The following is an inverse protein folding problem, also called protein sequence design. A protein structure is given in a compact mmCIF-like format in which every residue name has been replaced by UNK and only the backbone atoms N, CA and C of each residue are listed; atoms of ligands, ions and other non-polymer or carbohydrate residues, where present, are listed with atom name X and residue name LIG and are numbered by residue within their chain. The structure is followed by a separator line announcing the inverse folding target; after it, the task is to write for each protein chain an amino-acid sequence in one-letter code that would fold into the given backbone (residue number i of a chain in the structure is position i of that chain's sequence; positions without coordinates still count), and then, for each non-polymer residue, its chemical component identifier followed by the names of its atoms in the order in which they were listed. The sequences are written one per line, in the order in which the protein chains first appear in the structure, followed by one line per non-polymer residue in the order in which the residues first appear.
data_IF_032130629022
#
_entry.id   IF_032130629022
#
_cell.length_a   1.000
_cell.length_b   1.000
_cell.length_c   1.000
_cell.angle_alpha   90.00
_cell.angle_beta   90.00
_cell.angle_gamma   90.00
#
_symmetry.space_group_name_H-M   'P 1'
#
loop_
_entity.id
_entity.type
_entity.pdbx_description
1 polymer ?
#
# COMPACT_ATOMS: atom_id res chain seq x y z
N UNK A 1 -36.24 -4.65 35.73
CA UNK A 1 -35.26 -5.39 36.42
C UNK A 1 -34.72 -6.57 35.57
N UNK A 2 -33.18 -6.78 35.48
CA UNK A 2 -33.17 -7.74 35.09
C UNK A 2 -32.32 -7.75 33.29
N UNK A 3 -31.34 -7.01 33.10
CA UNK A 3 -30.68 -7.74 31.94
C UNK A 3 -30.22 -8.81 31.54
N UNK A 4 -30.13 -9.70 30.45
CA UNK A 4 -28.38 -10.38 30.61
C UNK A 4 -28.54 -10.84 29.01
N UNK A 5 -27.27 -10.17 29.50
CA UNK A 5 -26.28 -10.26 27.85
C UNK A 5 -26.46 -11.52 27.39
N UNK A 6 -25.84 -12.47 25.99
CA UNK A 6 -25.07 -13.28 25.98
C UNK A 6 -24.73 -12.89 24.49
N UNK A 7 -23.46 -12.37 24.14
CA UNK A 7 -22.80 -12.65 23.30
C UNK A 7 -22.00 -13.08 23.82
N UNK A 8 -21.57 -14.72 22.56
CA UNK A 8 -20.45 -15.11 22.64
C UNK A 8 -21.31 -16.57 21.37
N UNK A 9 -20.54 -16.29 20.17
CA UNK A 9 -20.37 -17.39 19.55
C UNK A 9 -19.39 -16.56 18.01
N UNK A 10 -18.26 -16.25 18.26
CA UNK A 10 -17.40 -16.28 16.83
C UNK A 10 -16.17 -17.42 17.65
N UNK A 11 -16.17 -18.81 17.18
CA UNK A 11 -14.77 -19.53 16.55
C UNK A 11 -14.01 -20.45 17.70
N UNK A 12 -14.19 -21.75 17.70
CA UNK A 12 -13.08 -23.06 17.28
C UNK A 12 -13.76 -23.99 17.67
N UNK A 13 -13.85 -25.11 16.60
CA UNK A 13 -14.24 -26.02 16.86
C UNK A 13 -13.29 -27.07 16.60
N UNK A 14 -12.59 -27.03 17.61
CA UNK A 14 -11.48 -28.09 17.89
C UNK A 14 -12.58 -29.58 18.62
N UNK A 15 -12.73 -30.46 17.69
CA UNK A 15 -12.96 -31.83 18.54
C UNK A 15 -11.55 -32.48 18.99
N UNK A 16 -12.04 -32.62 20.29
CA UNK A 16 -10.72 -33.17 21.30
C UNK A 16 -11.53 -33.98 21.53
N UNK A 17 -11.29 -35.57 20.84
CA UNK A 17 -11.29 -36.77 21.09
C UNK A 17 -10.30 -37.71 20.64
N UNK A 18 -8.89 -37.75 21.74
CA UNK A 18 -8.14 -39.22 21.79
C UNK A 18 -7.26 -38.65 22.98
N UNK A 19 -7.60 -39.39 23.64
CA UNK A 19 -6.68 -39.47 25.22
C UNK A 19 -5.79 -41.12 24.79
N UNK A 20 -4.35 -40.46 25.00
CA UNK A 20 -3.37 -41.09 25.78
C UNK A 20 -2.79 -42.39 24.88
N UNK A 21 -1.20 -42.41 24.79
CA UNK A 21 -0.56 -43.17 25.77
C UNK A 21 1.15 -42.31 25.31
N UNK A 22 1.76 -42.24 25.93
CA UNK A 22 2.99 -41.48 25.94
C UNK A 22 4.43 -41.82 25.22
N UNK A 23 4.98 -41.57 24.79
CA UNK A 23 6.64 -41.56 24.47
C UNK A 23 7.41 -40.15 23.40
N UNK A 24 8.24 -39.93 24.31
CA UNK A 24 8.77 -38.45 23.73
C UNK A 24 9.67 -38.59 22.57
N UNK A 25 9.54 -37.54 21.80
CA UNK A 25 10.61 -37.59 20.49
C UNK A 25 10.53 -35.75 20.10
N UNK A 26 12.04 -35.86 19.73
CA UNK A 26 12.46 -35.00 19.41
C UNK A 26 11.90 -33.84 18.40
N UNK A 27 12.61 -32.85 18.76
CA UNK A 27 12.66 -31.30 18.31
C UNK A 27 12.53 -31.56 16.72
N UNK A 28 11.33 -31.55 15.87
CA UNK A 28 11.27 -31.99 14.03
C UNK A 28 10.96 -30.38 13.81
N UNK A 29 11.28 -29.93 13.25
CA UNK A 29 11.08 -28.06 12.71
C UNK A 29 9.98 -28.04 12.22
N UNK A 30 8.63 -27.57 12.54
CA UNK A 30 7.41 -27.08 12.19
C UNK A 30 7.29 -26.55 10.73
N UNK A 31 6.69 -27.71 10.03
CA UNK A 31 6.85 -27.40 8.46
C UNK A 31 5.62 -26.39 8.56
N UNK A 32 5.78 -25.24 7.89
CA UNK A 32 4.49 -24.23 7.67
C UNK A 32 3.33 -24.99 7.32
N UNK A 33 2.30 -25.02 7.75
CA UNK A 33 0.79 -25.67 7.52
C UNK A 33 0.75 -24.59 6.41
N UNK A 34 0.73 -24.87 5.40
CA UNK A 34 -0.29 -23.96 4.44
C UNK A 34 -1.56 -24.23 4.47
N UNK A 35 -2.34 -22.97 5.11
CA UNK A 35 -3.74 -23.49 5.30
C UNK A 35 -4.42 -22.75 4.13
N UNK A 36 -4.65 -24.27 3.53
CA UNK A 36 -5.15 -24.07 2.33
C UNK A 36 -6.30 -23.50 2.51
N UNK A 37 -7.39 -22.74 1.76
CA UNK A 37 -8.33 -22.06 1.68
C UNK A 37 -9.29 -22.84 0.98
N UNK A 38 -10.40 -23.52 1.70
CA UNK A 38 -11.55 -24.54 1.19
C UNK A 38 -12.02 -23.65 0.15
N UNK A 39 -12.44 -24.43 -0.73
CA UNK A 39 -13.11 -23.85 -2.54
C UNK A 39 -14.47 -22.79 -2.29
N UNK A 40 -15.49 -23.30 -1.31
CA UNK A 40 -16.61 -22.96 -0.08
C UNK A 40 -16.24 -21.78 0.53
N UNK A 41 -15.08 -21.42 1.12
CA UNK A 41 -14.51 -20.08 1.52
C UNK A 41 -14.33 -19.08 0.31
N UNK A 42 -13.97 -19.17 -0.74
CA UNK A 42 -13.55 -18.73 -1.91
C UNK A 42 -14.52 -18.39 -2.41
N UNK A 43 -15.70 -18.98 -2.88
CA UNK A 43 -17.08 -19.27 -3.47
C UNK A 43 -17.22 -17.82 -2.78
N UNK A 44 -17.41 -17.87 -1.19
CA UNK A 44 -18.11 -17.07 -0.51
C UNK A 44 -17.59 -15.61 -0.55
N UNK A 45 -16.22 -15.44 -0.66
CA UNK A 45 -15.86 -14.01 -1.16
C UNK A 45 -15.98 -13.61 -2.26
N UNK A 46 -15.86 -14.51 -3.35
CA UNK A 46 -16.17 -13.62 -4.61
C UNK A 46 -17.66 -13.56 -4.33
N UNK A 47 -18.47 -14.03 -3.92
CA UNK A 47 -20.49 -13.54 -3.82
C UNK A 47 -20.62 -12.23 -3.08
N UNK A 48 -19.20 -12.00 -2.02
CA UNK A 48 -19.27 -10.41 -1.06
C UNK A 48 -18.16 -9.78 -1.77
N UNK A 49 -17.30 -9.58 -2.25
CA UNK A 49 -16.56 -8.89 -2.90
C UNK A 49 -16.87 -7.52 -3.14
N UNK A 50 -18.26 -7.55 -3.46
CA UNK A 50 -19.08 -6.71 -4.39
C UNK A 50 -19.00 -5.79 -3.08
N UNK A 51 -19.44 -5.98 -2.01
CA UNK A 51 -19.72 -5.19 -0.81
C UNK A 51 -18.35 -3.99 -0.02
N UNK A 52 -16.96 -4.37 -0.85
CA UNK A 52 -15.62 -3.74 -0.48
C UNK A 52 -15.75 -3.26 -1.81
N UNK A 53 -15.71 -3.11 -2.85
CA UNK A 53 -15.05 -2.32 -3.50
C UNK A 53 -15.95 -0.91 -3.90
N UNK A 54 -15.39 0.25 -4.35
CA UNK A 54 -16.13 1.51 -4.39
C UNK A 54 -17.39 1.35 -5.39
N UNK A 55 -18.91 2.46 -5.51
CA UNK A 55 -19.67 1.58 -6.46
C UNK A 55 -19.37 1.72 -7.99
N UNK A 56 -20.02 1.46 -8.81
CA UNK A 56 -20.29 0.80 -10.26
C UNK A 56 -19.48 2.34 -10.46
N UNK A 57 -20.37 3.37 -10.62
CA UNK A 57 -19.53 4.98 -11.20
C UNK A 57 -18.63 5.37 -10.39
N UNK A 58 -17.85 5.45 -9.61
CA UNK A 58 -16.38 5.65 -9.10
C UNK A 58 -15.84 5.61 -10.21
N UNK A 59 -15.27 4.83 -10.77
CA UNK A 59 -14.36 5.32 -12.34
C UNK A 59 -14.57 5.96 -13.22
N UNK A 60 -16.58 6.13 -13.78
CA UNK A 60 -16.60 6.86 -14.32
C UNK A 60 -16.76 8.46 -13.84
N UNK A 61 -16.36 9.01 -12.66
CA UNK A 61 -16.24 10.06 -12.14
C UNK A 61 -14.79 10.82 -12.26
N UNK A 62 -13.61 9.80 -12.61
CA UNK A 62 -12.44 10.04 -13.36
C UNK A 62 -12.52 10.74 -14.29
N UNK A 63 -13.07 9.79 -15.11
CA UNK A 63 -13.33 9.86 -16.67
C UNK A 63 -14.16 11.29 -17.26
N UNK A 64 -15.15 11.28 -16.71
CA UNK A 64 -16.06 12.96 -16.12
C UNK A 64 -14.93 13.99 -16.11
N UNK A 65 -13.86 13.60 -14.87
CA UNK A 65 -12.95 14.98 -14.49
C UNK A 65 -13.79 15.68 -12.98
N UNK A 66 -14.60 14.47 -12.67
CA UNK A 66 -15.10 15.15 -11.54
C UNK A 66 -14.35 14.90 -10.06
N UNK A 67 -13.60 13.59 -10.16
CA UNK A 67 -12.64 13.56 -9.71
C UNK A 67 -10.95 13.59 -10.30
N UNK A 68 -9.85 14.25 -9.63
CA UNK A 68 -8.20 14.17 -9.64
C UNK A 68 -7.86 12.55 -10.03
N UNK A 69 -7.54 11.92 -10.98
CA UNK A 69 -6.82 11.17 -11.16
C UNK A 69 -5.52 11.13 -10.79
N UNK A 70 -4.84 11.99 -11.15
CA UNK A 70 -3.58 12.43 -10.91
C UNK A 70 -3.48 12.27 -9.48
N UNK A 71 -4.13 12.83 -8.65
CA UNK A 71 -4.05 13.50 -7.77
C UNK A 71 -4.25 12.32 -6.77
N UNK A 72 -5.53 11.38 -7.62
CA UNK A 72 -5.76 9.67 -6.74
C UNK A 72 -3.99 9.17 -6.85
N UNK A 73 -3.63 9.20 -8.03
CA UNK A 73 -1.84 8.91 -8.31
C UNK A 73 -1.03 8.85 -7.42
N UNK A 74 -0.94 10.36 -7.32
CA UNK A 74 -0.14 10.69 -6.54
C UNK A 74 0.12 10.11 -5.00
N UNK A 75 -1.47 10.41 -4.28
CA UNK A 75 -1.29 9.82 -3.05
C UNK A 75 -1.47 8.40 -3.02
N UNK A 76 -1.91 7.55 -4.07
CA UNK A 76 -1.54 6.61 -3.81
C UNK A 76 -0.04 5.46 -4.24
N UNK A 77 0.86 6.82 -4.88
CA UNK A 77 2.16 6.27 -4.83
C UNK A 77 2.80 6.77 -3.68
N UNK A 78 2.41 7.70 -2.89
CA UNK A 78 3.20 8.30 -1.92
C UNK A 78 2.75 7.03 -0.61
N UNK A 79 1.76 6.45 -0.62
CA UNK A 79 0.76 5.11 0.24
C UNK A 79 2.34 4.24 -0.06
N UNK A 80 1.99 3.69 -1.35
CA UNK A 80 3.67 2.80 -1.80
C UNK A 80 4.74 3.08 -0.91
N UNK A 81 5.20 4.09 -1.30
CA UNK A 81 6.83 4.63 -0.55
C UNK A 81 6.63 4.68 0.74
N UNK A 82 5.89 4.99 1.62
CA UNK A 82 5.62 4.85 2.97
C UNK A 82 5.94 3.17 2.99
N UNK A 83 4.83 2.42 2.78
CA UNK A 83 5.14 0.84 2.91
C UNK A 83 5.60 0.18 2.63
N UNK A 84 7.01 1.04 1.64
CA UNK A 84 8.24 0.27 1.39
C UNK A 84 9.38 0.96 2.30
N UNK A 85 9.14 2.42 2.95
CA UNK A 85 10.03 2.65 3.91
C UNK A 85 10.58 1.69 4.83
N UNK A 86 8.87 1.39 5.79
CA UNK A 86 9.06 0.83 6.75
C UNK A 86 8.69 -1.08 6.59
N UNK A 87 8.56 -1.15 5.42
CA UNK A 87 8.78 -2.93 4.81
C UNK A 87 7.08 -3.55 5.59
N UNK A 88 6.07 -2.26 5.50
CA UNK A 88 4.93 -2.74 5.72
C UNK A 88 4.07 -3.81 4.68
N UNK A 89 3.43 -4.74 4.98
CA UNK A 89 3.09 -5.50 4.24
C UNK A 89 2.03 -5.50 2.65
N UNK A 90 2.05 -6.07 1.46
CA UNK A 90 1.27 -5.70 0.46
C UNK A 90 -0.37 -5.00 0.77
N UNK A 91 -0.40 -6.09 1.98
CA UNK A 91 -1.94 -6.00 2.21
C UNK A 91 -2.34 -4.51 3.33
N UNK A 92 -1.45 -4.15 3.89
CA UNK A 92 -1.41 -2.87 4.39
C UNK A 92 -1.80 -1.75 3.54
N UNK A 93 -1.09 -1.64 2.50
CA UNK A 93 -0.56 -0.83 1.43
C UNK A 93 -1.92 -0.73 0.47
N UNK A 94 -2.27 -2.23 0.04
CA UNK A 94 -3.60 -2.41 -0.46
C UNK A 94 -4.81 -1.83 0.19
N UNK A 95 -5.15 -2.33 1.55
CA UNK A 95 -6.29 -1.97 2.28
C UNK A 95 -6.06 -0.03 2.36
N UNK A 96 -5.19 0.46 2.78
CA UNK A 96 -4.69 1.77 2.50
C UNK A 96 -5.82 2.29 1.76
N UNK A 97 -5.58 1.91 0.27
CA UNK A 97 -5.79 2.28 -1.09
C UNK A 97 -7.56 1.98 -0.99
N UNK A 98 -7.95 1.13 -0.69
CA UNK A 98 -9.33 0.49 -0.68
C UNK A 98 -10.40 1.53 -0.14
N UNK A 99 -9.73 1.88 1.28
CA UNK A 99 -10.39 2.64 2.40
C UNK A 99 -10.22 3.94 1.59
N UNK A 100 -9.25 4.68 1.06
CA UNK A 100 -9.25 5.66 0.36
C UNK A 100 -10.41 6.37 -0.65
N UNK A 101 -10.34 4.88 -1.60
CA UNK A 101 -10.98 5.29 -2.87
C UNK A 101 -12.53 4.58 -1.97
N UNK A 102 -13.15 3.87 -0.88
CA UNK A 102 -14.44 3.54 -0.65
C UNK A 102 -15.09 5.57 -0.26
N UNK A 103 -13.64 6.04 0.76
CA UNK A 103 -14.22 6.98 1.31
C UNK A 103 -14.53 8.42 0.24
N UNK A 104 -13.13 8.31 -1.30
CA UNK A 104 -13.37 9.49 -2.13
C UNK A 104 -15.07 8.55 -2.91
N UNK A 105 -15.46 7.83 -2.76
CA UNK A 105 -16.78 7.28 -3.44
C UNK A 105 -18.06 8.51 -2.71
N UNK A 106 -17.84 7.97 -1.51
CA UNK A 106 -19.10 8.59 -0.64
C UNK A 106 -19.30 9.84 0.04
N UNK A 107 -17.54 10.60 0.02
CA UNK A 107 -17.22 11.62 0.31
C UNK A 107 -16.45 12.79 -0.77
N UNK A 108 -16.77 14.21 -1.15
CA UNK A 108 -16.42 14.73 -1.90
C UNK A 108 -15.47 15.51 -0.44
N UNK A 109 -14.34 15.99 -0.97
CA UNK A 109 -12.68 16.75 -0.48
C UNK A 109 -13.29 17.98 -0.73
N UNK A 110 -12.88 18.91 -0.09
CA UNK A 110 -13.13 20.72 -0.32
C UNK A 110 -11.33 20.64 -1.38
N UNK A 111 -12.08 21.21 -2.02
CA UNK A 111 -11.18 21.40 -3.34
C UNK A 111 -9.90 22.65 -3.09
N UNK A 112 -8.80 22.35 -1.97
CA UNK A 112 -7.87 23.30 -1.37
C UNK A 112 -6.50 23.03 -1.24
N UNK A 113 -5.99 22.63 -2.53
CA UNK A 113 -4.49 22.82 -2.48
C UNK A 113 -3.94 21.93 -2.54
N UNK A 114 -4.49 20.35 -2.51
CA UNK A 114 -4.63 18.71 -2.00
C UNK A 114 -4.48 18.47 -1.00
N UNK A 115 -4.06 19.03 0.53
CA UNK A 115 -3.80 18.79 1.49
C UNK A 115 -4.93 17.91 2.04
N UNK A 116 -6.24 17.95 1.57
CA UNK A 116 -7.49 17.21 2.43
C UNK A 116 -7.23 15.83 1.57
N UNK A 117 -6.63 15.68 0.85
CA UNK A 117 -6.65 14.01 0.15
C UNK A 117 -5.46 13.83 0.99
N UNK A 118 -4.09 14.69 0.80
CA UNK A 118 -3.17 13.45 1.58
C UNK A 118 -3.24 13.68 3.07
N UNK A 119 -4.06 14.30 3.83
CA UNK A 119 -4.61 13.98 5.25
C UNK A 119 -5.16 13.10 4.95
N UNK A 120 -6.37 12.39 4.00
CA UNK A 120 -7.39 10.99 3.98
C UNK A 120 -6.00 10.04 3.87
N UNK A 121 -4.98 10.62 2.73
CA UNK A 121 -3.90 9.64 2.83
C UNK A 121 -3.35 8.90 3.84
N UNK A 122 -2.72 9.72 4.41
CA UNK A 122 -2.31 9.31 6.00
C UNK A 122 -3.07 8.31 6.75
N UNK A 123 -4.39 9.37 7.12
CA UNK A 123 -5.59 8.32 7.96
C UNK A 123 -5.66 7.21 7.59
N UNK A 124 -5.86 7.01 6.21
CA UNK A 124 -6.53 5.20 5.41
C UNK A 124 -4.86 4.35 6.02
N UNK A 125 -3.49 5.07 5.48
CA UNK A 125 -2.64 4.30 5.91
C UNK A 125 -2.31 3.41 7.58
N UNK A 126 -2.44 4.80 8.20
CA UNK A 126 -2.41 4.62 9.54
C UNK A 126 -3.55 3.49 10.08
N UNK A 127 -5.07 3.57 9.97
CA UNK A 127 -6.10 2.68 10.15
C UNK A 127 -5.40 1.44 9.80
N UNK A 128 -5.16 1.31 8.30
CA UNK A 128 -4.74 0.12 8.04
C UNK A 128 -3.27 -0.57 8.46
N UNK A 129 -2.10 -0.07 8.73
CA UNK A 129 -1.46 -0.30 9.60
C UNK A 129 -1.84 -0.56 11.03
N UNK A 130 -3.07 -0.20 11.34
CA UNK A 130 -2.96 -0.81 12.94
C UNK A 130 -3.71 -1.83 12.56
N UNK A 131 -4.45 -2.23 11.54
CA UNK A 131 -4.97 -3.51 11.36
C UNK A 131 -4.23 -4.76 11.02
N UNK A 132 -3.11 -3.85 10.21
CA UNK A 132 -2.39 -5.19 9.47
C UNK A 132 -1.32 -5.62 10.13
N UNK A 133 -0.50 -4.61 11.13
CA UNK A 133 1.00 -4.25 10.82
C UNK A 133 0.89 -4.77 12.90
N UNK A 134 1.97 -5.39 13.05
CA UNK A 134 2.31 -5.77 14.68
C UNK A 134 2.77 -4.60 14.94
N UNK A 135 3.60 -3.97 15.22
CA UNK A 135 4.35 -2.32 15.10
C UNK A 135 3.75 -1.23 13.83
N UNK A 136 3.09 -0.41 14.90
CA UNK A 136 2.66 0.87 14.27
C UNK A 136 3.85 2.03 14.41
N UNK A 137 3.91 2.57 13.66
CA UNK A 137 4.85 3.92 13.83
C UNK A 137 3.87 4.69 14.82
N UNK A 138 4.68 6.19 15.01
CA UNK A 138 3.64 7.01 15.54
C UNK A 138 2.81 8.04 14.56
N UNK A 139 1.64 8.51 14.40
CA UNK A 139 1.62 9.61 13.61
C UNK A 139 2.28 10.47 12.46
N UNK A 140 3.12 11.26 13.57
CA UNK A 140 4.21 11.72 13.22
C UNK A 140 5.45 11.45 12.08
N UNK A 141 5.64 10.45 12.61
CA UNK A 141 6.82 9.35 11.88
C UNK A 141 6.33 8.58 10.79
N UNK A 142 5.17 8.10 10.92
CA UNK A 142 3.89 7.76 8.97
C UNK A 142 4.39 8.64 8.12
N UNK A 143 4.35 10.21 8.20
CA UNK A 143 4.51 11.17 7.45
C UNK A 143 5.77 11.26 6.58
N UNK A 144 6.30 10.32 6.39
CA UNK A 144 8.04 10.27 6.05
C UNK A 144 7.66 10.49 4.80
N UNK A 145 8.91 10.86 4.03
CA UNK A 145 9.47 10.52 2.31
C UNK A 145 8.46 11.34 1.90
N UNK A 146 8.59 12.56 1.99
CA UNK A 146 7.96 13.68 0.51
C UNK A 146 6.57 14.23 0.79
N UNK A 147 6.05 13.92 2.00
CA UNK A 147 5.10 14.40 2.38
C UNK A 147 4.41 15.79 2.01
N UNK A 148 3.78 16.47 1.44
CA UNK A 148 3.80 17.89 1.07
C UNK A 148 3.44 18.91 2.18
N UNK A 149 2.43 18.24 2.76
CA UNK A 149 2.03 18.75 4.39
C UNK A 149 2.50 17.90 5.41
N UNK A 150 2.20 18.28 6.64
CA UNK A 150 2.63 17.47 7.96
C UNK A 150 1.37 18.07 8.95
N UNK A 151 0.94 17.04 9.59
CA UNK A 151 -0.39 16.94 9.81
C UNK A 151 -0.03 16.69 11.33
N UNK A 152 -0.57 17.79 12.18
CA UNK A 152 -0.73 17.12 13.62
C UNK A 152 -1.47 15.72 14.20
N UNK A 153 -1.02 14.57 15.21
CA UNK A 153 -1.76 13.73 15.21
C UNK A 153 -3.24 13.56 15.74
N UNK A 154 -3.63 15.07 16.53
CA UNK A 154 -5.25 15.09 16.69
C UNK A 154 -6.01 15.18 15.21
N UNK A 155 -4.95 15.99 14.57
CA UNK A 155 -6.12 15.90 13.10
C UNK A 155 -6.34 14.64 12.75
N UNK A 156 -5.29 14.04 12.27
CA UNK A 156 -5.13 12.54 11.60
C UNK A 156 -6.06 11.77 12.47
N UNK A 157 -6.20 11.48 13.42
CA UNK A 157 -7.29 11.18 14.52
C UNK A 157 -8.72 11.57 14.08
N UNK A 158 -8.64 12.88 13.74
CA UNK A 158 -10.12 13.18 13.57
C UNK A 158 -10.32 12.62 11.96
N UNK A 159 -9.40 12.49 11.13
CA UNK A 159 -9.77 12.03 9.74
C UNK A 159 -9.90 10.47 9.88
N UNK A 160 -9.25 9.85 10.99
CA UNK A 160 -9.57 8.63 10.81
C UNK A 160 -11.13 8.19 11.30
N UNK A 161 -11.28 8.94 12.66
CA UNK A 161 -12.60 8.73 13.14
C UNK A 161 -13.84 9.03 11.61
N UNK A 162 -13.54 9.57 10.74
CA UNK A 162 -14.30 10.11 9.73
C UNK A 162 -14.28 8.96 8.70
N UNK A 163 -13.39 8.16 8.21
CA UNK A 163 -13.13 7.19 7.59
C UNK A 163 -13.64 6.02 8.11
N UNK A 164 -13.09 5.89 9.29
CA UNK A 164 -14.36 4.81 10.21
C UNK A 164 -15.97 4.90 9.88
N UNK A 165 -16.20 5.97 9.87
CA UNK A 165 -17.81 6.66 10.16
C UNK A 165 -17.80 6.34 8.60
N UNK A 166 -17.02 6.67 7.64
CA UNK A 166 -17.96 6.76 6.05
C UNK A 166 -17.79 5.13 5.59
N UNK A 167 -16.76 4.16 6.43
CA UNK A 167 -17.06 2.90 6.12
C UNK A 167 -17.74 1.95 6.99
N UNK A 168 -17.99 2.48 7.63
CA UNK A 168 -19.49 1.81 8.37
C UNK A 168 -18.26 1.09 9.55
N UNK A 169 -16.81 0.92 9.76
CA UNK A 169 -16.26 0.47 10.52
C UNK A 169 -15.43 -1.11 9.82
N UNK A 170 -16.06 -1.51 8.19
CA UNK A 170 -15.41 -2.43 7.59
C UNK A 170 -14.82 -2.23 7.12
N UNK A 171 -13.57 -2.46 7.82
CA UNK A 171 -12.34 -2.46 7.37
C UNK A 171 -11.83 -3.62 7.11
N UNK A 172 -11.90 -4.67 7.29
CA UNK A 172 -11.12 -5.95 6.94
C UNK A 172 -12.09 -6.46 5.62
N UNK A 173 -11.33 -5.51 4.12
CA UNK A 173 -11.91 -5.97 2.92
C UNK A 173 -11.40 -7.15 2.46
N UNK A 174 -12.33 -7.35 1.48
CA UNK A 174 -12.13 -9.00 0.36
C UNK A 174 -11.06 -8.01 -0.54
N UNK A 175 -9.61 -8.54 -0.53
CA UNK A 175 -8.57 -8.40 -1.51
C UNK A 175 -8.10 -8.96 -2.03
N UNK A 176 -7.77 -8.80 -3.63
CA UNK A 176 -6.88 -9.86 -4.26
C UNK A 176 -6.13 -11.08 -3.82
N UNK A 177 -5.58 -10.50 -2.60
CA UNK A 177 -4.53 -11.22 -2.00
C UNK A 177 -5.36 -12.54 -1.38
N UNK A 178 -6.91 -12.42 -0.57
CA UNK A 178 -8.12 -13.32 -0.80
C UNK A 178 -7.70 -14.75 -0.95
N UNK A 179 -7.71 -14.38 -2.97
CA UNK A 179 -7.72 -15.54 -3.55
C UNK A 179 -6.65 -15.77 -4.72
N UNK A 180 -5.04 -14.77 -3.79
CA UNK A 180 -3.68 -15.69 -4.85
C UNK A 180 -3.38 -16.90 -4.76
N UNK A 181 -3.03 -17.30 -3.36
CA UNK A 181 -2.81 -18.71 -2.84
C UNK A 181 -4.15 -19.84 -3.68
N UNK A 182 -5.03 -19.82 -3.60
CA UNK A 182 -6.04 -20.35 -4.49
C UNK A 182 -6.19 -20.81 -5.51
N UNK A 183 -5.46 -19.67 -6.32
CA UNK A 183 -6.14 -19.52 -7.74
C UNK A 183 -4.40 -19.83 -8.12
N UNK A 184 -3.42 -19.56 -7.07
CA UNK A 184 -1.76 -20.71 -7.80
C UNK A 184 -1.95 -21.92 -7.48
N UNK A 185 -2.76 -22.38 -6.71
CA UNK A 185 -2.73 -23.84 -6.77
C UNK A 185 -3.58 -24.64 -7.75
N UNK A 186 -4.72 -23.79 -8.50
CA UNK A 186 -5.20 -24.30 -9.24
C UNK A 186 -4.42 -24.12 -10.80
N UNK A 187 -3.00 -23.45 -10.77
CA UNK A 187 -2.69 -23.51 -11.54
C UNK A 187 -1.34 -24.20 -11.57
N UNK A 188 -0.87 -24.55 -10.45
CA UNK A 188 0.38 -25.58 -9.78
C UNK A 188 0.30 -26.12 -9.00
N UNK A 189 -0.74 -27.27 -9.43
CA UNK A 189 -1.07 -28.70 -8.36
C UNK A 189 -0.30 -28.90 -7.65
N UNK A 190 0.86 -28.77 -8.14
CA UNK A 190 2.11 -29.82 -7.56
C UNK A 190 3.05 -29.20 -6.57
N UNK A 191 2.52 -27.24 -6.79
CA UNK A 191 2.71 -26.65 -5.42
C UNK A 191 5.00 -25.95 -5.93
N UNK A 192 4.59 -26.07 -6.95
CA UNK A 192 6.33 -26.52 -7.55
C UNK A 192 6.49 -24.79 -7.99
N UNK A 193 5.61 -23.64 -7.86
CA UNK A 193 6.04 -22.97 -7.76
C UNK A 193 5.08 -21.80 -7.31
N UNK A 194 3.75 -22.35 -6.62
CA UNK A 194 2.95 -21.82 -5.66
C UNK A 194 3.36 -20.02 -5.29
N UNK A 195 4.70 -20.32 -4.48
CA UNK A 195 5.19 -19.06 -3.48
C UNK A 195 5.69 -18.29 -4.55
N UNK A 196 6.39 -18.56 -5.53
CA UNK A 196 6.82 -17.97 -6.92
C UNK A 196 5.58 -16.79 -6.98
N UNK A 197 4.38 -17.34 -8.00
CA UNK A 197 3.05 -17.03 -8.55
C UNK A 197 2.86 -16.12 -7.49
N UNK A 198 2.51 -16.49 -6.15
CA UNK A 198 1.37 -15.56 -5.19
C UNK A 198 2.85 -14.36 -5.02
N UNK A 199 4.06 -14.31 -4.98
CA UNK A 199 5.02 -13.62 -4.57
C UNK A 199 4.46 -12.29 -5.87
N UNK A 200 5.47 -12.34 -6.95
CA UNK A 200 4.77 -12.30 -8.06
C UNK A 200 3.74 -11.47 -7.77
N UNK A 201 2.33 -12.23 -8.48
CA UNK A 201 1.70 -11.59 -8.57
C UNK A 201 0.80 -10.23 -7.99
N UNK A 202 1.93 -10.66 -6.36
CA UNK A 202 1.74 -9.81 -5.20
C UNK A 202 2.28 -8.43 -5.98
N UNK A 203 3.32 -8.65 -6.29
CA UNK A 203 4.39 -7.04 -6.90
C UNK A 203 3.34 -6.89 -8.01
N UNK A 204 2.76 -7.27 -8.72
CA UNK A 204 1.99 -7.01 -10.29
C UNK A 204 0.64 -5.90 -9.55
N UNK A 205 0.29 -7.16 -8.86
CA UNK A 205 -1.02 -5.75 -7.94
C UNK A 205 -1.04 -4.50 -7.46
N UNK A 206 0.70 -4.82 -6.70
CA UNK A 206 0.73 -3.25 -5.92
C UNK A 206 1.36 -2.48 -7.18
N UNK A 207 1.99 -2.83 -8.25
CA UNK A 207 2.40 -1.98 -9.29
C UNK A 207 0.90 -0.98 -10.19
N UNK A 208 -0.26 -1.52 -9.95
CA UNK A 208 -1.15 -1.78 -10.51
C UNK A 208 -2.16 -0.37 -9.94
N UNK A 209 -2.22 -0.69 -8.65
CA UNK A 209 -2.92 -0.40 -8.02
C UNK A 209 -3.51 1.53 -8.01
N UNK A 210 -2.22 1.80 -8.57
CA UNK A 210 -2.45 3.30 -8.89
C UNK A 210 -2.84 4.01 -10.13
N UNK A 211 -2.90 2.78 -10.78
CA UNK A 211 -3.99 3.26 -12.61
C UNK A 211 -5.26 2.78 -12.03
N UNK A 212 -6.07 4.49 -12.40
CA UNK A 212 -7.48 4.14 -11.84
C UNK A 212 -8.54 2.96 -12.68
N UNK A 213 -7.38 2.54 -13.96
CA UNK A 213 -8.06 1.66 -14.71
C UNK A 213 -8.53 0.36 -13.98
N UNK A 214 -8.18 -0.01 -13.12
CA UNK A 214 -8.19 -1.26 -12.40
C UNK A 214 -9.62 -0.84 -11.35
N UNK A 215 -10.50 0.29 -11.59
CA UNK A 215 -11.13 0.42 -10.54
C UNK A 215 -12.61 -0.26 -11.29
N UNK A 216 -12.52 -0.47 -12.32
CA UNK A 216 -13.66 -1.16 -12.92
C UNK A 216 -13.60 -2.51 -12.81
N UNK A 217 -12.41 -3.17 -12.12
CA UNK A 217 -12.36 -4.77 -11.37
C UNK A 217 -12.54 -5.13 -10.24
N UNK A 218 -13.11 -6.38 -10.12
CA UNK A 218 -13.62 -7.31 -8.79
C UNK A 218 -12.01 -7.59 -8.58
N UNK A 219 -11.80 -7.93 -7.21
CA UNK A 219 -10.49 -8.06 -6.34
C UNK A 219 -10.38 -9.53 -6.74
N UNK A 220 -11.46 -10.61 -6.88
CA UNK A 220 -10.81 -11.81 -7.88
C UNK A 220 -10.32 -11.59 -9.24
N UNK A 221 -11.27 -11.18 -9.71
CA UNK A 221 -10.84 -11.08 -11.53
C UNK A 221 -9.40 -10.04 -11.42
N UNK A 222 -9.07 -9.01 -10.64
CA UNK A 222 -7.32 -8.37 -10.15
C UNK A 222 -6.26 -9.52 -9.91
N UNK A 223 -7.16 -10.75 -8.72
CA UNK A 223 -6.35 -11.86 -8.69
C UNK A 223 -5.92 -12.70 -9.98
N UNK A 224 -6.80 -13.28 -9.89
CA UNK A 224 -6.94 -14.06 -11.49
C UNK A 224 -5.93 -13.48 -12.47
N UNK A 225 -5.94 -12.60 -12.83
CA UNK A 225 -5.04 -12.04 -13.74
C UNK A 225 -4.09 -11.41 -13.95
N UNK A 226 -3.66 -11.18 -12.30
CA UNK A 226 -2.43 -11.30 -11.81
C UNK A 226 -1.20 -12.72 -11.59
N UNK A 227 -2.11 -13.70 -11.48
CA UNK A 227 -1.30 -15.21 -11.40
C UNK A 227 -1.34 -15.42 -12.77
N UNK A 228 -2.39 -15.32 -14.11
CA UNK A 228 -1.72 -15.23 -14.89
C UNK A 228 -1.00 -14.91 -15.68
N UNK A 229 -0.26 -13.36 -15.17
CA UNK A 229 0.59 -12.37 -15.25
C UNK A 229 1.74 -13.00 -14.83
N UNK A 230 1.76 -13.72 -13.75
CA UNK A 230 3.15 -14.26 -12.69
C UNK A 230 3.33 -15.53 -13.80
N UNK A 231 2.46 -16.24 -14.37
CA UNK A 231 2.68 -17.75 -14.79
C UNK A 231 3.39 -17.25 -16.08
N UNK A 232 3.20 -16.29 -16.69
CA UNK A 232 4.39 -15.77 -18.00
C UNK A 232 5.77 -15.90 -17.82
N UNK A 233 6.21 -15.36 -16.91
CA UNK A 233 7.68 -15.89 -16.13
C UNK A 233 8.14 -17.03 -15.94
N UNK A 234 7.12 -17.89 -15.97
CA UNK A 234 7.54 -19.49 -16.12
C UNK A 234 7.17 -20.30 -17.32
N UNK A 235 8.96 -20.94 -17.80
CA UNK A 235 8.18 -21.60 -19.36
C UNK A 235 7.26 -22.27 -19.71
N UNK A 236 7.04 -23.20 -18.69
CA UNK A 236 6.06 -24.78 -18.56
C UNK A 236 4.85 -23.93 -18.05
N UNK A 237 4.27 -23.02 -17.53
CA UNK A 237 3.04 -22.29 -17.54
C UNK A 237 2.73 -21.20 -18.33
N UNK A 238 3.16 -20.41 -19.02
CA UNK A 238 3.58 -19.31 -19.87
C UNK A 238 2.49 -19.97 -21.47
N UNK A 239 2.17 -20.73 -21.23
CA UNK A 239 1.01 -21.16 -22.24
C UNK A 239 -0.42 -21.32 -21.89
N UNK A 240 -0.78 -21.28 -20.94
CA UNK A 240 -2.19 -21.38 -19.68
C UNK A 240 -2.57 -20.06 -20.53
N UNK A 241 -3.76 -20.80 -21.32
CA UNK A 241 -4.91 -19.61 -21.83
C UNK A 241 -5.59 -19.07 -20.87
N UNK A 242 -5.76 -17.70 -20.56
CA UNK A 242 -6.38 -16.99 -19.17
C UNK A 242 -8.00 -16.72 -19.51
N UNK A 243 -8.30 -17.76 -20.95
CA UNK A 243 -10.14 -18.51 -20.55
C UNK A 243 -10.15 -19.37 -19.77
N UNK A 244 -9.14 -20.49 -19.02
CA UNK A 244 -9.52 -21.26 -18.07
C UNK A 244 -9.84 -21.06 -17.13
N UNK A 245 -9.43 -19.42 -16.84
CA UNK A 245 -9.23 -18.79 -15.11
C UNK A 245 -11.08 -18.89 -14.73
N UNK A 246 -11.76 -18.86 -15.44
CA UNK A 246 -13.49 -19.09 -15.43
C UNK A 246 -13.66 -20.06 -14.39
N UNK A 247 -12.96 -21.68 -14.64
CA UNK A 247 -13.21 -23.02 -14.27
C UNK A 247 -12.45 -22.85 -12.65
N UNK A 248 -12.04 -21.75 -12.30
CA UNK A 248 -11.04 -21.86 -11.33
C UNK A 248 -12.27 -21.79 -9.93
N UNK A 249 -13.46 -21.00 -10.16
CA UNK A 249 -13.98 -21.37 -8.90
C UNK A 249 -15.75 -20.23 -9.65
N UNK A 250 -16.62 -20.52 -9.27
CA UNK A 250 -17.89 -20.33 -9.26
C UNK A 250 -18.28 -18.96 -9.45
N UNK A 251 -18.58 -18.07 -10.27
CA UNK A 251 -18.68 -16.73 -10.14
C UNK A 251 -17.80 -16.13 -10.64
N UNK A 252 -16.63 -16.61 -11.06
CA UNK A 252 -15.90 -15.40 -11.67
C UNK A 252 -16.17 -15.29 -13.41
N UNK A 253 -15.77 -14.21 -13.84
CA UNK A 253 -16.12 -13.53 -14.72
C UNK A 253 -14.91 -13.64 -15.90
N UNK A 254 -14.94 -14.56 -16.89
CA UNK A 254 -14.30 -14.83 -18.22
C UNK A 254 -14.21 -13.17 -18.64
N UNK A 255 -14.99 -12.06 -18.89
CA UNK A 255 -14.61 -11.19 -19.76
C UNK A 255 -14.21 -10.45 -18.83
N UNK A 256 -14.13 -10.44 -17.72
CA UNK A 256 -13.57 -9.35 -16.52
C UNK A 256 -12.28 -9.71 -16.63
N UNK A 257 -12.09 -11.07 -16.22
CA UNK A 257 -10.75 -11.36 -15.90
C UNK A 257 -9.82 -11.56 -17.48
N UNK A 258 -10.11 -11.38 -18.67
CA UNK A 258 -9.15 -11.31 -19.53
C UNK A 258 -8.57 -10.12 -20.10
N UNK A 259 -10.06 -9.09 -19.76
CA UNK A 259 -9.64 -7.39 -19.92
C UNK A 259 -8.87 -7.04 -19.71
N UNK A 260 -8.79 -8.00 -17.70
CA UNK A 260 -7.57 -7.26 -16.50
C UNK A 260 -6.56 -7.34 -17.04
N UNK A 261 -6.31 -9.18 -17.63
CA UNK A 261 -5.17 -9.78 -17.41
C UNK A 261 -4.36 -8.88 -18.73
N UNK A 262 -4.74 -8.29 -20.09
CA UNK A 262 -4.80 -7.93 -21.20
C UNK A 262 -3.94 -6.19 -20.92
N UNK A 263 -4.81 -5.74 -20.04
CA UNK A 263 -4.56 -4.31 -19.04
C UNK A 263 -3.40 -4.37 -18.42
N UNK A 264 -3.07 -5.54 -17.64
CA UNK A 264 -1.95 -5.90 -16.58
C UNK A 264 -0.49 -6.46 -17.91
N UNK A 265 -0.57 -6.77 -18.66
CA UNK A 265 0.34 -7.03 -19.69
C UNK A 265 0.74 -5.66 -20.70
N UNK A 266 0.04 -4.79 -20.48
CA UNK A 266 0.16 -3.60 -21.52
C UNK A 266 0.90 -2.87 -20.67
N UNK A 267 0.64 -2.57 -19.00
CA UNK A 267 1.61 -1.73 -18.40
C UNK A 267 2.67 -2.57 -18.25
N UNK A 268 2.90 -3.70 -17.87
CA UNK A 268 4.36 -4.24 -17.80
C UNK A 268 5.05 -4.24 -18.54
N UNK A 269 4.62 -4.24 -20.23
CA UNK A 269 5.37 -3.84 -21.51
C UNK A 269 5.53 -2.67 -20.96
N UNK A 270 4.96 -1.18 -20.79
CA UNK A 270 4.96 0.16 -20.99
C UNK A 270 6.11 0.91 -19.63
N UNK A 271 6.36 -0.24 -18.26
CA UNK A 271 7.29 0.46 -17.36
C UNK A 271 8.66 -0.54 -18.01
N UNK A 272 8.74 -1.67 -18.47
CA UNK A 272 10.26 -2.00 -19.35
C UNK A 272 10.77 -1.11 -20.40
N UNK A 273 9.37 -0.20 -21.32
CA UNK A 273 10.13 1.13 -21.98
C UNK A 273 10.40 1.86 -20.95
N UNK A 274 9.49 2.56 -20.04
CA UNK A 274 10.56 3.44 -18.95
C UNK A 274 11.41 3.16 -18.69
N UNK A 275 11.90 2.42 -18.11
CA UNK A 275 12.97 1.83 -17.80
C UNK A 275 13.86 1.74 -18.69
N UNK A 276 13.66 1.21 -19.80
CA UNK A 276 15.07 1.28 -21.01
C UNK A 276 15.21 2.72 -21.52
N UNK A 277 14.13 3.68 -21.45
CA UNK A 277 14.40 5.38 -21.50
C UNK A 277 15.14 5.81 -20.43
N UNK A 278 14.71 5.60 -19.23
CA UNK A 278 15.98 6.22 -18.10
C UNK A 278 17.08 6.09 -17.77
N UNK A 279 17.34 4.51 -18.37
CA UNK A 279 18.61 4.11 -18.76
C UNK A 279 19.65 4.39 -20.10
N UNK A 280 19.00 5.13 -20.88
CA UNK A 280 19.59 5.65 -21.89
C UNK A 280 19.82 7.17 -22.25
N UNK A 281 19.40 7.66 -20.94
CA UNK A 281 19.56 9.42 -20.53
C UNK A 281 21.54 9.66 -20.28
N UNK A 282 22.48 10.03 -20.76
CA UNK A 282 23.45 9.78 -20.28
C UNK A 282 23.58 11.14 -19.30
N UNK A 283 24.08 11.06 -17.81
CA UNK A 283 24.28 12.22 -16.91
C UNK A 283 25.14 12.93 -16.76
N UNK A 284 24.75 14.24 -17.20
CA UNK A 284 25.25 15.24 -18.36
C UNK A 284 25.77 16.27 -16.64
N UNK A 285 27.00 15.56 -16.39
CA UNK A 285 28.31 16.12 -15.03
C UNK A 285 28.57 18.06 -15.94
N UNK A 286 27.63 18.48 -15.39
CA UNK A 286 28.22 19.81 -15.36
C UNK A 286 29.34 20.45 -14.80
N UNK A 287 30.39 20.18 -16.27
CA UNK A 287 31.97 20.66 -15.05
C UNK A 287 32.23 22.24 -15.05
N UNK A 288 31.77 22.51 -14.09
CA UNK A 288 32.45 23.67 -13.58
C UNK A 288 33.96 23.96 -13.54
N UNK A 289 34.17 24.71 -14.90
CA UNK A 289 35.23 24.99 -14.93
C UNK A 289 35.82 26.00 -14.15
N UNK A 290 36.90 25.44 -12.97
CA UNK A 290 38.03 26.45 -12.61
C UNK A 290 38.67 27.18 -13.03
N UNK A 291 38.80 28.76 -13.00
CA UNK A 291 39.84 29.38 -13.71
C UNK A 291 41.19 29.65 -12.86
N UNK A 292 41.80 28.72 -13.12
CA UNK A 292 43.39 29.13 -12.51
C UNK A 292 43.88 30.55 -12.81
N UNK A 293 44.20 31.31 -12.07
CA UNK A 293 45.49 32.12 -11.77
C UNK A 293 46.36 31.58 -10.65
N UNK A 294 48.17 31.96 -11.76
CA UNK A 294 49.07 31.78 -11.21
C UNK A 294 49.43 32.26 -9.74
N UNK A 295 50.11 31.39 -8.44
CA UNK A 295 51.28 32.68 -8.35
C UNK A 295 52.16 31.48 -7.30
N UNK A 296 53.47 31.17 -7.37
CA UNK A 296 54.39 30.28 -7.46
C UNK A 296 54.80 30.56 -5.95
N UNK A 297 55.98 29.67 -5.52
CA UNK A 297 56.63 29.53 -4.66
C UNK A 297 57.03 31.02 -3.10
N UNK A 298 57.50 30.71 -2.02
CA UNK A 298 58.21 29.59 -1.49
C UNK A 298 57.83 29.56 0.23
N UNK A 299 58.34 28.44 0.75
CA UNK A 299 58.90 28.17 2.12
C UNK A 299 58.83 28.99 3.29
N UNK A 300 58.34 28.01 4.29
CA UNK A 300 59.00 27.80 5.13
C UNK A 300 58.64 28.19 6.41
N UNK A 301 58.00 27.04 7.50
CA UNK A 301 58.77 26.58 9.17
C UNK A 301 57.85 27.38 10.27
N UNK A 302 57.16 26.78 10.66
CA UNK A 302 57.38 26.67 12.29
C UNK A 302 56.22 27.05 13.65
N UNK A 303 55.64 26.81 14.08
CA UNK A 303 55.13 26.51 15.72
C UNK A 303 54.64 27.47 16.20
N UNK A 304 53.70 27.20 17.14
CA UNK A 304 52.87 27.17 18.33
C UNK A 304 51.93 27.52 18.49
N UNK A 305 51.08 27.08 19.46
CA UNK A 305 50.21 27.08 20.73
C UNK A 305 49.14 28.56 20.68
N UNK A 306 47.90 28.41 21.43
CA UNK A 306 47.10 29.27 21.94
C UNK A 306 45.27 29.29 21.10
N UNK A 307 44.87 29.06 21.87
CA UNK A 307 43.61 29.45 22.80
C UNK A 307 42.67 30.36 22.04
N UNK A 308 41.66 30.16 21.80
CA UNK A 308 41.00 31.32 21.61
C UNK A 308 39.33 31.08 22.15
N UNK A 309 38.97 31.89 23.22
CA UNK A 309 37.91 31.95 23.90
C UNK A 309 36.17 31.85 23.26
N UNK A 310 35.48 31.50 24.01
CA UNK A 310 33.74 32.54 24.32
C UNK A 310 33.77 33.36 23.69
N UNK A 311 32.90 33.64 22.46
CA UNK A 311 31.23 34.42 22.80
C UNK A 311 30.28 34.20 22.77
N UNK A 312 29.75 34.69 23.93
CA UNK A 312 28.27 34.61 24.15
C UNK A 312 27.44 35.50 23.63
N UNK A 313 26.07 35.14 23.23
CA UNK A 313 25.08 35.46 22.47
C UNK A 313 23.84 35.72 23.19
N UNK A 314 23.59 37.23 23.98
CA UNK A 314 22.15 37.11 24.57
C UNK A 314 21.21 37.12 23.85
N UNK A 315 19.99 37.00 24.56
CA UNK A 315 18.35 36.85 24.15
C UNK A 315 18.13 38.52 24.06
N UNK A 316 17.09 39.11 23.31
CA UNK A 316 16.54 40.15 23.47
C UNK A 316 14.76 39.56 23.80
N UNK A 317 14.54 39.88 24.58
CA UNK A 317 12.63 39.96 24.74
C UNK A 317 12.47 41.60 23.82
N UNK A 318 11.41 41.31 23.72
CA UNK A 318 10.81 42.37 23.49
C UNK A 318 10.02 42.94 24.57
N UNK A 319 9.37 44.08 24.82
CA UNK A 319 8.60 44.49 26.06
C UNK A 319 7.94 45.96 25.22
N UNK A 320 6.80 45.90 25.58
CA UNK A 320 4.95 46.71 25.55
C UNK A 320 5.84 47.63 25.88
N UNK A 321 5.08 48.62 24.86
CA UNK A 321 5.21 50.20 25.62
C UNK A 321 3.37 50.71 25.43
N UNK A 322 2.92 51.05 26.51
CA UNK A 322 1.22 51.72 26.66
C UNK A 322 1.18 52.98 27.05
N UNK A 323 0.01 53.46 25.54
CA UNK A 323 -0.84 54.60 26.02
C UNK A 323 -0.18 55.85 25.76
N UNK A 324 -1.21 56.40 24.86
CA UNK A 324 -1.80 57.79 25.30
C UNK A 324 -1.96 58.74 24.95
N UNK A 325 -3.03 59.23 24.20
CA UNK A 325 -3.30 60.40 24.16
C UNK A 325 -5.18 60.05 23.81
N UNK A 326 -6.24 61.52 25.20
CA UNK A 326 -7.40 61.56 25.34
C UNK A 326 -8.10 62.58 24.08
N UNK A 327 -9.28 62.45 23.71
CA UNK A 327 -10.34 63.65 23.44
C UNK A 327 -11.41 62.92 22.62
#
# INVERSE_FOLDING_TARGET
MSYSDCLSDLLCGEDSSDIFSGESPECSSDLESHDFVEESSIAGFIEDERNFVPGYDYFSRFQSQSLDASAREQSVAWILKVQACYGFQPLTAYLSVNYLDRFLYSRRLPQTDGWPLQLLSVACLSLAAKMEEPLVPSLLDLQVEGAKYIFEPRTIRRMELLVLGVLDWRLRSITPFSFTGFFACKLDPAGAYTGFLISRATEIILSNIKEASFLEYRPSSIAAAAILCAANDIPNLSLVNPEHAESWCDGLSKDKIISCYRLMQDLVLDDSRRKSTKALLPRLRVTIRARMRSSGSDSSSSSSSSSYKKRKLNNCLWVDDDKGNSE
#
